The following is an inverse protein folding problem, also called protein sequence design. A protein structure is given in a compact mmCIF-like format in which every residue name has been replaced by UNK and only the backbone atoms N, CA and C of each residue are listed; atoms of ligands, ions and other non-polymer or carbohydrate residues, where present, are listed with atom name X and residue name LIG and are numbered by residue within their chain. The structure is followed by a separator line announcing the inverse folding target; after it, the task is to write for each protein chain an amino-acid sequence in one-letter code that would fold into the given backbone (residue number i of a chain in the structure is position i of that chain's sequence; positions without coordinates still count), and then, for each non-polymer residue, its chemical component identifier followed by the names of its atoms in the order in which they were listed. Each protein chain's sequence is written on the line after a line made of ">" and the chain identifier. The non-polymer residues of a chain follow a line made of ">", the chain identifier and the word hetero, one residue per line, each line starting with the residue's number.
data_IF_318312457147
#
_entry.id   IF_318312457147
#
_cell.length_a   1.000
_cell.length_b   1.000
_cell.length_c   1.000
_cell.angle_alpha   90.00
_cell.angle_beta   90.00
_cell.angle_gamma   90.00
#
_symmetry.space_group_name_H-M   'P 1'
#
loop_
_entity.id
_entity.type
_entity.pdbx_description
1 polymer ?
#
# COMPACT_ATOMS: atom_id res chain seq x y z
N UNK A 1 9.59 -60.82 33.14
CA UNK A 1 8.99 -60.26 34.24
C UNK A 1 7.74 -58.88 34.43
N UNK A 2 6.70 -58.58 34.35
CA UNK A 2 6.07 -57.47 33.91
C UNK A 2 5.99 -56.91 32.46
N UNK A 3 4.80 -56.35 31.93
CA UNK A 3 3.30 -56.62 32.05
C UNK A 3 2.35 -56.12 31.25
N UNK A 4 1.92 -56.79 30.55
CA UNK A 4 0.75 -56.27 29.24
C UNK A 4 0.44 -55.20 29.38
N UNK A 5 -0.20 -54.91 28.03
CA UNK A 5 -1.13 -55.52 26.99
C UNK A 5 -2.38 -54.27 27.06
N UNK A 6 -2.91 -53.84 25.97
CA UNK A 6 -4.04 -53.07 25.67
C UNK A 6 -4.05 -52.33 24.46
N UNK A 7 -4.14 -53.35 23.38
CA UNK A 7 -5.58 -53.32 22.66
C UNK A 7 -6.06 -52.01 22.16
N UNK A 8 -6.40 -51.35 20.86
CA UNK A 8 -7.14 -52.49 19.84
C UNK A 8 -7.80 -51.36 18.64
N UNK A 9 -7.81 -52.79 17.78
CA UNK A 9 -8.37 -52.46 16.73
C UNK A 9 -7.63 -51.65 15.30
N UNK A 10 -7.23 -52.80 14.24
CA UNK A 10 -8.31 -52.75 13.45
C UNK A 10 -9.31 -52.32 12.77
N UNK A 11 -8.62 -52.28 11.31
CA UNK A 11 -9.58 -52.54 10.08
C UNK A 11 -10.63 -51.70 9.94
N UNK A 12 -10.00 -50.58 8.62
CA UNK A 12 -10.76 -50.77 7.12
C UNK A 12 -10.25 -50.31 5.84
N UNK A 13 -9.74 -51.39 4.95
CA UNK A 13 -9.66 -50.30 3.79
C UNK A 13 -8.81 -49.84 3.25
N UNK A 14 -7.77 -49.75 2.60
CA UNK A 14 -7.95 -50.29 1.01
C UNK A 14 -7.99 -49.32 -0.06
N UNK A 15 -7.30 -48.41 -0.60
CA UNK A 15 -7.34 -48.29 -2.24
C UNK A 15 -5.94 -47.60 -2.39
N UNK A 16 -5.27 -47.95 -3.36
CA UNK A 16 -4.19 -47.75 -4.40
C UNK A 16 -4.70 -46.32 -4.82
N UNK A 17 -3.43 -45.04 -5.16
CA UNK A 17 -3.25 -44.90 -6.29
C UNK A 17 -2.70 -43.22 -6.39
N UNK A 18 -1.28 -42.53 -6.86
CA UNK A 18 -0.65 -41.45 -6.88
C UNK A 18 -1.15 -40.30 -6.91
N UNK A 19 -0.46 -39.28 -6.34
CA UNK A 19 -0.36 -38.13 -6.75
C UNK A 19 0.06 -36.93 -5.94
N UNK A 20 1.37 -37.34 -5.31
CA UNK A 20 1.81 -35.95 -4.73
C UNK A 20 2.18 -34.71 -5.62
N UNK A 21 0.71 -34.09 -6.04
CA UNK A 21 0.66 -32.85 -6.58
C UNK A 21 0.94 -32.18 -4.95
N UNK A 22 2.20 -31.96 -4.74
CA UNK A 22 2.23 -31.04 -4.16
C UNK A 22 1.76 -29.50 -4.75
N UNK A 23 0.55 -29.27 -4.40
CA UNK A 23 -0.06 -28.26 -4.09
C UNK A 23 0.39 -27.17 -3.49
N UNK A 24 1.05 -26.52 -4.28
CA UNK A 24 2.15 -25.28 -4.14
C UNK A 24 0.81 -24.52 -3.95
N UNK A 25 0.53 -24.08 -3.05
CA UNK A 25 -0.56 -22.77 -3.50
C UNK A 25 0.51 -21.79 -3.77
N UNK A 26 0.56 -21.89 -5.30
CA UNK A 26 0.89 -20.39 -5.68
C UNK A 26 0.35 -19.20 -5.23
N UNK A 27 1.12 -17.99 -4.61
CA UNK A 27 0.50 -16.86 -3.85
C UNK A 27 -0.10 -16.43 -5.29
N UNK A 28 -1.79 -16.44 -5.16
CA UNK A 28 -2.41 -15.33 -5.47
C UNK A 28 -2.33 -13.75 -4.78
N UNK A 29 -0.70 -13.17 -5.13
CA UNK A 29 -0.50 -11.77 -4.61
C UNK A 29 0.86 -11.35 -4.89
N UNK A 30 1.13 -10.87 -6.57
CA UNK A 30 2.00 -10.27 -6.77
C UNK A 30 1.58 -8.58 -7.54
N UNK A 31 0.25 -8.58 -7.16
CA UNK A 31 -0.18 -7.71 -7.69
C UNK A 31 -0.08 -6.51 -6.97
N UNK A 32 0.44 -5.37 -7.05
CA UNK A 32 0.92 -4.06 -6.36
C UNK A 32 -0.65 -3.28 -6.20
N UNK A 33 -0.90 -3.08 -4.80
CA UNK A 33 -1.64 -2.41 -4.84
C UNK A 33 -2.02 -1.23 -5.29
N UNK A 34 -0.98 -0.65 -5.78
CA UNK A 34 -1.06 0.82 -6.40
C UNK A 34 -0.04 0.39 -7.81
N UNK A 35 -0.46 0.84 -9.15
CA UNK A 35 0.41 1.23 -9.98
C UNK A 35 1.29 2.42 -9.81
N UNK A 36 2.48 2.00 -9.06
CA UNK A 36 3.25 2.87 -9.09
C UNK A 36 3.67 4.19 -10.86
N UNK A 37 3.58 5.42 -9.74
CA UNK A 37 4.01 6.29 -10.92
C UNK A 37 4.89 7.16 -10.83
N UNK A 38 6.17 7.34 -11.71
CA UNK A 38 7.08 8.52 -11.08
C UNK A 38 6.97 9.30 -11.61
N UNK A 39 7.28 10.69 -11.20
CA UNK A 39 7.14 12.20 -11.18
C UNK A 39 7.92 12.51 -12.44
N UNK A 40 7.80 13.57 -12.92
CA UNK A 40 8.59 14.32 -14.28
C UNK A 40 9.37 15.24 -14.26
N UNK A 41 8.79 15.89 -13.17
CA UNK A 41 9.97 16.92 -12.73
C UNK A 41 10.27 16.70 -11.35
N UNK A 42 11.15 17.83 -10.77
CA UNK A 42 11.51 17.62 -9.13
C UNK A 42 10.92 18.21 -7.91
N UNK A 43 9.33 18.44 -8.47
CA UNK A 43 8.58 19.12 -7.09
C UNK A 43 7.10 18.67 -7.60
N UNK A 44 6.81 17.67 -8.58
CA UNK A 44 5.38 16.80 -8.86
C UNK A 44 5.60 15.52 -8.17
N UNK A 45 6.08 15.36 -7.14
CA UNK A 45 6.04 14.30 -5.59
C UNK A 45 4.71 14.28 -5.35
N UNK A 46 4.28 15.56 -4.92
CA UNK A 46 2.84 15.56 -4.43
C UNK A 46 1.77 14.94 -5.57
N UNK A 47 1.66 15.64 -6.43
CA UNK A 47 0.56 15.35 -7.24
C UNK A 47 0.80 13.37 -7.72
N UNK A 48 1.83 12.93 -8.00
CA UNK A 48 2.17 11.86 -8.32
C UNK A 48 1.82 10.77 -7.10
N UNK A 49 1.88 10.99 -5.51
CA UNK A 49 1.22 10.39 -4.43
C UNK A 49 -0.63 10.49 -4.91
N UNK A 50 -0.99 11.34 -5.42
CA UNK A 50 -2.56 11.82 -5.54
C UNK A 50 -2.70 10.69 -6.92
N UNK A 51 -2.33 10.86 -7.62
CA UNK A 51 -2.11 9.72 -8.83
C UNK A 51 -2.31 8.24 -8.25
N UNK A 52 -0.97 8.24 -8.04
CA UNK A 52 -1.25 6.85 -7.31
C UNK A 52 -2.84 6.03 -6.43
N UNK A 53 -2.84 7.02 -5.69
CA UNK A 53 -3.92 7.14 -3.94
C UNK A 53 -5.46 6.52 -5.31
N UNK A 54 -5.38 7.77 -6.39
CA UNK A 54 -6.71 8.01 -6.73
C UNK A 54 -6.97 6.95 -7.94
N UNK A 55 -5.36 6.40 -8.17
CA UNK A 55 -5.42 5.22 -9.55
C UNK A 55 -5.84 6.28 -10.93
N UNK A 56 -5.82 7.58 -10.78
CA UNK A 56 -5.70 8.48 -12.06
C UNK A 56 -4.06 9.18 -12.29
N UNK A 57 -4.61 9.63 -14.12
CA UNK A 57 -2.80 10.21 -14.58
C UNK A 57 -2.10 11.27 -13.55
N UNK A 58 -1.14 11.30 -13.84
CA UNK A 58 0.16 12.43 -13.45
C UNK A 58 -0.82 13.68 -13.55
N UNK A 59 -1.00 14.12 -15.08
CA UNK A 59 -1.84 15.27 -15.63
C UNK A 59 -3.13 15.23 -14.66
N UNK A 60 -4.36 14.49 -14.46
CA UNK A 60 -4.98 14.69 -13.52
C UNK A 60 -4.69 15.07 -12.19
N UNK A 61 -4.39 14.43 -11.94
CA UNK A 61 -3.49 14.75 -10.18
C UNK A 61 -3.02 16.36 -10.39
N UNK A 62 -2.44 16.22 -10.86
CA UNK A 62 -1.55 18.08 -11.15
C UNK A 62 -2.46 18.88 -11.16
N UNK A 63 -3.28 18.61 -12.15
CA UNK A 63 -4.49 19.77 -12.62
C UNK A 63 -5.37 20.06 -11.40
N UNK A 64 -5.60 19.15 -10.08
CA UNK A 64 -6.72 19.49 -9.38
C UNK A 64 -5.89 20.12 -8.33
N UNK A 65 -4.32 20.21 -8.02
CA UNK A 65 -3.69 20.75 -6.75
C UNK A 65 -2.96 22.07 -7.08
N UNK A 66 -3.61 23.10 -7.09
CA UNK A 66 -3.16 24.34 -7.06
C UNK A 66 -1.64 24.48 -5.85
N UNK A 67 -0.79 24.87 -6.76
CA UNK A 67 0.63 24.48 -5.96
C UNK A 67 0.97 25.91 -5.52
N UNK A 68 1.97 25.80 -4.73
CA UNK A 68 2.78 27.16 -4.06
C UNK A 68 3.59 27.53 -5.26
N UNK A 69 3.90 29.28 -5.28
CA UNK A 69 4.57 29.68 -6.61
C UNK A 69 6.27 29.26 -6.93
N UNK A 70 6.32 28.15 -5.93
CA UNK A 70 8.01 27.34 -6.05
C UNK A 70 7.34 25.87 -6.36
N UNK A 71 6.04 25.93 -6.66
CA UNK A 71 5.99 24.08 -6.97
C UNK A 71 5.48 23.79 -6.48
N UNK A 72 5.89 23.83 -4.93
CA UNK A 72 5.85 22.44 -3.97
C UNK A 72 4.88 22.27 -3.41
N UNK A 73 3.87 21.06 -2.80
CA UNK A 73 2.60 20.70 -1.67
C UNK A 73 2.79 20.44 -1.04
N UNK A 74 1.91 21.59 0.01
CA UNK A 74 1.98 21.05 1.34
C UNK A 74 0.65 20.48 2.36
N UNK A 75 0.57 19.97 3.40
CA UNK A 75 -0.52 18.93 3.62
C UNK A 75 -1.90 19.65 3.57
N UNK A 76 -1.92 20.81 3.24
CA UNK A 76 -3.30 22.06 3.02
C UNK A 76 -3.41 21.52 1.96
N UNK A 77 -2.42 21.37 0.92
CA UNK A 77 -3.34 21.39 -0.51
C UNK A 77 -3.21 20.00 -0.69
N UNK A 78 -2.47 18.66 -0.47
CA UNK A 78 -2.82 17.11 -0.09
C UNK A 78 -4.23 16.65 0.21
N UNK A 79 -4.47 17.27 1.30
CA UNK A 79 -5.47 16.99 1.88
C UNK A 79 -7.10 17.73 1.26
N UNK A 80 -6.61 18.81 0.40
CA UNK A 80 -7.88 19.34 -0.33
C UNK A 80 -7.87 18.15 -1.53
N UNK A 81 -6.89 17.57 -2.76
CA UNK A 81 -6.74 16.76 -3.24
C UNK A 81 -7.33 15.92 -3.00
N UNK A 82 -6.89 14.83 -2.19
CA UNK A 82 -7.28 13.28 -1.39
C UNK A 82 -8.97 13.85 -1.47
N UNK A 83 -9.50 14.46 -0.94
CA UNK A 83 -10.84 14.60 -0.80
C UNK A 83 -11.64 14.82 -2.22
N UNK A 84 -10.95 15.66 -2.84
CA UNK A 84 -11.34 15.97 -4.69
C UNK A 84 -11.54 14.53 -5.02
N UNK A 85 -10.39 13.69 -5.12
CA UNK A 85 -10.72 12.41 -5.62
C UNK A 85 -11.08 11.33 -4.62
N UNK A 86 -12.23 11.42 -3.66
CA UNK A 86 -12.97 10.76 -3.15
C UNK A 86 -12.37 10.08 -1.92
N UNK A 87 -11.29 10.09 -1.67
CA UNK A 87 -10.12 9.51 -0.77
C UNK A 87 -10.35 10.42 0.63
N UNK A 88 -10.88 9.35 1.23
CA UNK A 88 -11.26 9.85 2.82
C UNK A 88 -10.10 9.98 3.42
N UNK A 89 -9.96 10.67 4.53
CA UNK A 89 -8.35 10.51 5.51
C UNK A 89 -8.79 11.10 6.78
N UNK A 90 -7.82 10.29 7.42
CA UNK A 90 -8.42 10.89 9.12
C UNK A 90 -7.52 12.04 9.91
N UNK A 91 -8.34 13.27 10.15
CA UNK A 91 -7.89 14.23 11.11
C UNK A 91 -6.65 14.99 10.27
N UNK A 92 -5.71 15.49 11.28
CA UNK A 92 -4.59 16.09 11.16
C UNK A 92 -3.48 15.32 10.57
N UNK A 93 -2.59 15.77 10.13
CA UNK A 93 -0.89 14.46 9.91
C UNK A 93 -0.48 14.43 11.03
N UNK A 94 -0.29 13.01 11.50
CA UNK A 94 0.28 12.65 12.59
C UNK A 94 1.91 12.63 12.08
N UNK A 95 2.51 13.27 13.30
CA UNK A 95 3.94 13.05 13.43
C UNK A 95 4.53 11.20 13.53
N UNK A 96 5.74 11.49 13.14
CA UNK A 96 6.29 9.63 12.98
C UNK A 96 7.80 9.63 12.80
N UNK A 97 8.27 9.01 13.12
CA UNK A 97 9.88 8.74 13.08
C UNK A 97 10.16 7.26 12.64
N UNK A 98 9.25 6.53 12.76
CA UNK A 98 9.74 5.20 11.59
C UNK A 98 8.13 4.76 11.37
N UNK A 99 8.61 3.82 10.21
CA UNK A 99 7.66 3.15 9.44
C UNK A 99 6.69 2.34 10.15
N UNK A 100 7.48 1.86 10.31
CA UNK A 100 6.61 0.04 11.63
C UNK A 100 5.15 0.68 12.26
N UNK A 101 5.15 2.24 12.46
CA UNK A 101 4.35 2.71 13.56
C UNK A 101 2.95 3.03 12.62
N UNK A 102 3.32 3.19 11.49
CA UNK A 102 2.04 4.13 10.81
C UNK A 102 1.62 2.78 10.43
N UNK A 103 -0.18 2.67 10.91
CA UNK A 103 -0.88 1.72 10.62
C UNK A 103 -1.63 1.25 9.07
N UNK A 104 -1.88 1.78 8.47
CA UNK A 104 -2.56 1.58 7.14
C UNK A 104 -2.14 2.53 5.78
N UNK A 105 -2.47 2.10 5.09
CA UNK A 105 -2.30 2.66 3.79
C UNK A 105 -2.02 4.13 4.46
N UNK A 106 -0.82 5.27 4.04
CA UNK A 106 -0.81 6.47 4.32
C UNK A 106 -0.18 7.02 3.00
N UNK A 107 -0.35 8.55 2.92
CA UNK A 107 0.55 9.56 2.60
C UNK A 107 1.50 10.00 3.78
N UNK A 108 2.57 9.94 3.33
CA UNK A 108 3.98 10.36 4.59
C UNK A 108 4.20 11.27 3.38
N UNK A 109 5.13 12.39 4.48
CA UNK A 109 5.97 13.38 4.32
C UNK A 109 7.10 12.82 5.03
N UNK A 110 8.33 13.09 4.36
CA UNK A 110 9.75 12.13 4.46
C UNK A 110 10.50 13.32 4.50
N UNK A 111 11.78 12.53 4.49
CA UNK A 111 13.07 13.95 3.75
C UNK A 111 13.61 13.20 2.75
N UNK A 112 14.29 13.99 1.94
CA UNK A 112 15.10 13.60 1.01
C UNK A 112 16.66 12.79 1.58
N UNK A 113 16.62 11.52 1.35
CA UNK A 113 18.08 11.03 1.73
C UNK A 113 19.10 12.19 1.74
N UNK A 114 19.34 12.63 0.86
CA UNK A 114 20.90 13.45 0.53
C UNK A 114 20.39 15.08 0.62
N UNK A 115 19.22 15.24 1.13
CA UNK A 115 19.15 17.16 0.50
C UNK A 115 18.53 17.99 2.27
N UNK A 116 18.03 17.23 3.06
CA UNK A 116 17.03 16.84 3.80
C UNK A 116 14.95 17.64 3.61
N UNK A 117 15.78 17.81 2.17
CA UNK A 117 14.14 18.53 1.92
C UNK A 117 12.87 17.67 2.03
N UNK A 118 12.09 18.52 1.75
CA UNK A 118 10.22 17.81 2.25
C UNK A 118 10.22 16.42 0.72
N UNK A 119 9.81 15.69 0.79
CA UNK A 119 9.32 14.58 -0.20
C UNK A 119 8.13 13.87 0.21
N UNK A 120 7.50 13.40 -0.68
CA UNK A 120 6.03 12.80 -0.60
C UNK A 120 6.13 11.81 -1.03
N UNK A 121 5.74 10.06 -0.31
CA UNK A 121 5.64 9.05 -0.82
C UNK A 121 4.13 8.44 0.01
N UNK A 122 3.76 7.03 -0.76
CA UNK A 122 3.15 6.42 -0.24
C UNK A 122 3.39 5.46 0.90
N UNK A 123 3.00 4.70 1.94
CA UNK A 123 3.22 3.71 2.57
C UNK A 123 2.16 2.66 2.66
N UNK A 124 2.01 1.49 2.38
CA UNK A 124 1.51 0.29 2.54
C UNK A 124 2.02 -0.08 3.31
N UNK A 125 0.76 -0.12 4.56
CA UNK A 125 1.34 -1.39 5.62
C UNK A 125 0.94 -2.93 5.13
N UNK A 126 0.15 -3.16 4.67
CA UNK A 126 -0.48 -4.30 4.41
C UNK A 126 0.77 -5.11 3.38
N UNK A 127 1.21 -4.12 2.71
CA UNK A 127 2.67 -5.03 1.95
C UNK A 127 3.86 -4.51 2.33
N UNK A 128 3.85 -3.77 3.19
CA UNK A 128 5.01 -3.44 3.72
C UNK A 128 6.09 -2.36 2.54
N UNK A 129 5.69 -1.81 1.85
CA UNK A 129 5.65 -1.23 0.42
C UNK A 129 6.06 0.74 0.56
N UNK A 130 6.80 1.21 0.39
CA UNK A 130 7.22 2.36 -0.30
C UNK A 130 7.03 2.64 -1.55
N UNK A 131 6.03 3.91 -1.68
CA UNK A 131 5.87 4.04 -3.33
C UNK A 131 6.61 5.05 -3.36
N UNK A 132 7.62 5.45 -3.86
CA UNK A 132 8.24 6.66 -4.12
C UNK A 132 8.70 7.11 -5.54
N UNK A 133 7.86 8.42 -5.50
CA UNK A 133 7.39 8.91 -6.95
C UNK A 133 9.12 9.03 -8.02
N UNK A 134 10.01 8.94 -6.87
CA UNK A 134 11.84 8.69 -7.64
C UNK A 134 12.42 7.97 -7.86
N UNK A 135 11.67 6.46 -7.46
CA UNK A 135 12.47 5.36 -7.53
C UNK A 135 11.90 4.43 -8.88
N UNK A 136 12.94 4.51 -9.72
CA UNK A 136 12.91 4.47 -10.64
C UNK A 136 12.64 2.60 -10.82
N UNK A 137 13.09 1.94 -10.14
CA UNK A 137 13.38 0.69 -9.78
C UNK A 137 11.86 0.02 -9.42
N UNK A 138 10.71 0.74 -9.19
CA UNK A 138 9.50 0.38 -8.58
C UNK A 138 9.71 0.80 -7.10
N UNK A 139 8.50 0.18 -6.35
CA UNK A 139 8.15 0.29 -4.99
C UNK A 139 8.97 -0.25 -3.98
N UNK A 140 9.38 -0.43 -2.80
CA UNK A 140 10.79 -1.00 -2.08
C UNK A 140 10.25 -1.16 -0.52
N UNK A 141 10.53 -2.43 0.02
CA UNK A 141 10.19 -2.36 1.35
C UNK A 141 10.72 -1.50 2.41
N UNK A 142 10.22 -1.11 3.25
CA UNK A 142 10.46 -0.16 4.42
C UNK A 142 11.67 -0.80 5.06
N UNK A 143 11.91 -2.08 5.23
CA UNK A 143 12.84 -1.96 6.00
C UNK A 143 14.46 -2.99 5.27
N UNK A 144 14.33 -2.54 4.13
CA UNK A 144 15.31 -2.91 2.89
C UNK A 144 16.02 -1.52 2.77
N UNK A 145 17.99 -1.41 3.43
CA UNK A 145 18.56 -0.29 2.62
C UNK A 145 18.38 1.07 3.00
N UNK A 146 18.71 1.81 2.40
CA UNK A 146 18.91 3.21 2.43
C UNK A 146 17.34 4.04 2.14
N UNK A 147 16.23 3.42 3.29
CA UNK A 147 14.56 3.72 3.23
C UNK A 147 14.98 5.61 3.27
N UNK A 148 13.95 6.09 2.85
CA UNK A 148 13.68 7.93 3.63
C UNK A 148 13.55 7.66 4.99
N UNK A 149 13.60 9.14 5.77
CA UNK A 149 13.25 9.24 7.26
C UNK A 149 11.48 9.75 6.98
N UNK A 150 10.66 9.05 7.38
CA UNK A 150 9.05 9.67 7.92
C UNK A 150 9.12 10.80 8.74
N UNK A 151 8.37 11.96 8.39
CA UNK A 151 8.81 13.01 9.28
C UNK A 151 6.92 13.05 9.48
N UNK A 152 6.28 13.14 9.16
CA UNK A 152 4.86 12.60 9.39
C UNK A 152 3.67 12.29 8.54
N UNK A 153 2.81 11.52 8.39
CA UNK A 153 1.60 10.96 7.57
C UNK A 153 0.38 11.14 8.00
N UNK A 154 -0.52 10.80 6.71
CA UNK A 154 -1.98 11.02 7.03
C UNK A 154 -2.65 9.23 6.37
N UNK A 155 -3.46 8.32 7.35
CA UNK A 155 -4.03 7.48 6.90
C UNK A 155 -4.87 8.32 6.19
N UNK A 156 -4.81 7.63 4.32
CA UNK A 156 -6.02 7.10 3.94
C UNK A 156 -7.05 6.13 3.52
N UNK A 157 -8.38 6.32 3.01
CA UNK A 157 -9.28 5.02 2.98
C UNK A 157 -10.02 5.35 1.86
N UNK A 158 -10.06 4.60 0.96
CA UNK A 158 -11.14 5.16 -0.12
C UNK A 158 -12.82 5.20 0.52
N UNK A 159 -13.38 5.65 0.15
CA UNK A 159 -15.26 5.83 0.56
C UNK A 159 -15.69 4.47 0.33
N UNK A 160 -16.87 4.30 0.81
CA UNK A 160 -17.68 2.85 0.44
C UNK A 160 -18.08 2.54 -0.25
N UNK A 161 -18.26 3.61 -0.92
CA UNK A 161 -18.87 3.66 -2.81
C UNK A 161 -18.73 2.60 -3.37
N UNK A 162 -17.71 2.04 -3.50
CA UNK A 162 -17.07 1.08 -4.47
C UNK A 162 -17.37 -0.46 -3.86
N UNK A 163 -17.37 -0.48 -2.73
CA UNK A 163 -18.01 -1.45 -2.31
C UNK A 163 -18.97 -2.11 -2.49
N UNK A 164 -19.87 -1.63 -2.15
CA UNK A 164 -21.61 -1.98 -2.85
C UNK A 164 -21.99 -2.61 -4.36
N UNK A 165 -21.59 -1.83 -5.19
CA UNK A 165 -21.66 -2.03 -6.97
C UNK A 165 -21.24 -3.33 -7.13
N UNK A 166 -20.59 -4.45 -6.46
CA UNK A 166 -19.75 -5.57 -7.12
C UNK A 166 -20.48 -6.37 -6.29
N UNK A 167 -21.69 -6.82 -5.92
CA UNK A 167 -22.87 -7.46 -5.15
C UNK A 167 -23.96 -7.78 -5.97
N UNK A 168 -24.32 -7.05 -6.95
CA UNK A 168 -25.56 -7.01 -7.29
C UNK A 168 -25.52 -7.32 -8.93
N UNK A 169 -25.34 -8.61 -9.59
CA UNK A 169 -25.13 -8.65 -10.71
C UNK A 169 -25.25 -10.73 -10.66
N UNK A 170 -26.49 -10.85 -10.09
CA UNK A 170 -27.18 -12.42 -10.33
C UNK A 170 -28.51 -12.71 -9.40
N UNK A 171 -29.09 -13.29 -10.82
CA UNK A 171 -30.48 -14.17 -10.59
C UNK A 171 -31.60 -13.18 -10.58
N UNK A 172 -32.32 -13.11 -12.01
CA UNK A 172 -32.51 -14.18 -12.79
C UNK A 172 -33.39 -15.03 -11.89
#
# INVERSE_FOLDING_TARGET
>A
MRLLAGRANERCTLETYPLRHRLTIVKLGDQLRFKHILQNDTVSCGPACIAMLAGVSLETAAAEIDRHSNGKTDWAQMRVALRTFGLEHSGRPKRVADWAKIPAVALVACSRVASGDWHWVIFDRFDGLIYDPLAKNGPRRFDVGNVRHPISYLTVHRTKEEIGVARGAGRG
#
